data_IF_493502092127
#
_entry.id   IF_493502092127
#
_cell.length_a   1.000
_cell.length_b   1.000
_cell.length_c   1.000
_cell.angle_alpha   90.00
_cell.angle_beta   90.00
_cell.angle_gamma   90.00
#
_symmetry.space_group_name_H-M   'P 1'
#
loop_
_entity.id
_entity.type
_entity.pdbx_description
1 polymer ?
#
# COMPACT_ATOMS: atom_id res chain seq x y z
N UNK A 1 3.89 -9.75 -2.91
CA UNK A 1 4.64 -8.87 -1.51
C UNK A 1 5.39 -9.97 -1.38
N UNK A 2 7.34 -8.68 -1.40
CA UNK A 2 7.81 -9.71 -0.70
C UNK A 2 8.25 -9.30 0.82
N UNK A 3 7.52 -7.85 1.36
CA UNK A 3 8.38 -7.69 2.44
C UNK A 3 7.15 -6.59 2.58
N UNK A 4 6.47 -6.71 3.94
CA UNK A 4 5.60 -5.38 4.46
C UNK A 4 6.23 -5.35 5.99
N UNK A 5 6.64 -3.48 5.86
CA UNK A 5 7.03 -2.67 7.20
C UNK A 5 5.62 -2.17 7.33
N UNK A 6 4.90 -2.61 8.52
CA UNK A 6 4.14 -1.76 9.07
C UNK A 6 2.94 -2.07 10.21
N UNK A 7 2.65 -1.59 10.68
CA UNK A 7 1.34 -2.37 11.72
C UNK A 7 0.42 -3.33 11.65
N UNK A 8 0.13 -4.73 12.63
CA UNK A 8 -0.20 -5.33 12.08
C UNK A 8 -1.91 -5.53 12.96
N UNK A 9 -3.30 -5.51 12.82
CA UNK A 9 -3.91 -5.74 14.01
C UNK A 9 -4.88 -7.30 13.15
N UNK A 10 -4.79 -8.24 14.37
CA UNK A 10 -6.05 -9.47 13.83
C UNK A 10 -5.39 -10.15 12.58
N UNK A 11 -4.06 -9.47 12.60
CA UNK A 11 -3.58 -10.99 11.11
C UNK A 11 -3.66 -10.34 10.34
N UNK A 12 -4.12 -9.12 9.98
CA UNK A 12 -4.22 -7.89 8.74
C UNK A 12 -3.59 -6.56 9.06
N UNK A 13 -3.64 -6.07 7.89
CA UNK A 13 -2.73 -4.39 7.47
C UNK A 13 -3.00 -3.50 8.32
N UNK A 14 -3.15 -2.83 8.94
CA UNK A 14 -3.35 -1.93 9.62
C UNK A 14 -2.22 -0.61 10.14
N UNK A 15 -2.86 0.38 9.87
CA UNK A 15 -2.57 2.23 10.13
C UNK A 15 -1.40 2.05 8.75
N UNK A 16 -0.21 3.00 8.90
CA UNK A 16 0.86 3.11 8.04
C UNK A 16 1.70 2.31 7.84
N UNK A 17 2.25 1.98 6.59
CA UNK A 17 2.73 0.67 5.84
C UNK A 17 3.16 0.88 4.63
N UNK A 18 4.49 0.31 4.44
CA UNK A 18 5.40 0.00 3.24
C UNK A 18 4.66 -1.37 2.65
N UNK A 19 4.68 -1.34 1.67
CA UNK A 19 4.92 -2.70 0.55
C UNK A 19 6.20 -2.77 -0.04
N UNK A 20 6.93 -3.66 -0.36
CA UNK A 20 7.70 -4.47 -0.89
C UNK A 20 7.59 -5.01 -1.90
N UNK A 21 7.73 -4.75 -3.69
CA UNK A 21 7.10 -6.00 -4.40
C UNK A 21 8.35 -6.40 -4.76
N UNK A 22 8.07 -7.52 -5.49
CA UNK A 22 9.09 -8.47 -5.73
C UNK A 22 9.72 -8.28 -7.06
N UNK A 23 9.08 -7.21 -7.65
CA UNK A 23 9.81 -6.03 -9.21
C UNK A 23 10.30 -4.97 -8.52
N UNK A 24 10.32 -5.19 -7.62
CA UNK A 24 11.19 -3.61 -7.25
C UNK A 24 10.65 -2.53 -6.66
N UNK A 25 9.47 -2.49 -6.87
CA UNK A 25 7.98 -1.59 -6.53
C UNK A 25 7.86 -1.58 -5.57
N UNK A 26 7.78 -0.19 -4.63
CA UNK A 26 7.36 -0.07 -3.55
C UNK A 26 6.44 0.70 -2.45
N UNK A 27 5.26 0.17 -2.32
CA UNK A 27 3.77 1.07 -1.93
C UNK A 27 4.16 1.46 -0.33
N UNK A 28 3.82 2.65 -0.14
CA UNK A 28 3.31 3.75 0.89
C UNK A 28 2.18 4.05 1.08
N UNK A 29 1.62 3.54 2.34
CA UNK A 29 0.20 4.43 2.39
C UNK A 29 -0.06 4.04 3.36
N UNK A 30 -1.85 3.79 3.88
CA UNK A 30 -2.76 3.55 4.70
C UNK A 30 -2.99 2.29 4.38
N UNK A 31 -3.36 1.60 5.95
CA UNK A 31 -4.21 0.39 5.54
C UNK A 31 -4.89 0.39 6.34
N UNK A 32 -6.28 -0.59 6.33
CA UNK A 32 -7.23 -0.50 6.63
C UNK A 32 -8.09 -2.04 6.63
N UNK A 33 -8.21 -3.44 7.52
CA UNK A 33 -8.22 -4.41 7.38
C UNK A 33 -7.50 -5.19 6.61
N UNK A 34 -6.58 -4.79 6.41
CA UNK A 34 -5.82 -5.65 5.02
C UNK A 34 -5.68 -4.43 3.56
N UNK A 35 -6.73 -3.52 3.75
CA UNK A 35 -7.02 -2.90 2.22
C UNK A 35 -6.03 -1.57 2.45
N UNK A 36 -5.61 -1.14 1.23
CA UNK A 36 -5.22 0.02 1.17
C UNK A 36 -6.07 1.09 1.30
N UNK A 37 -6.21 2.17 1.63
CA UNK A 37 -7.26 3.40 2.12
C UNK A 37 -6.52 4.77 2.16
N UNK A 38 -6.65 6.25 1.96
CA UNK A 38 -6.44 7.11 1.92
C UNK A 38 -5.18 7.47 0.72
N UNK A 39 -4.52 8.10 0.92
CA UNK A 39 -3.32 8.35 0.19
C UNK A 39 -1.89 7.16 0.42
N UNK A 40 -1.62 7.21 -0.76
CA UNK A 40 -0.83 6.05 -1.03
C UNK A 40 0.13 6.79 -2.21
N UNK A 41 1.23 5.93 -2.12
CA UNK A 41 2.46 6.67 -3.06
C UNK A 41 3.12 5.14 -3.49
N UNK A 42 3.33 4.72 -4.98
CA UNK A 42 4.52 3.79 -5.26
C UNK A 42 5.46 4.40 -6.21
N UNK A 43 6.16 3.87 -5.72
CA UNK A 43 7.71 3.86 -6.33
C UNK A 43 7.57 2.86 -7.39
N UNK A 44 7.97 2.94 -8.64
CA UNK A 44 8.07 2.42 -9.37
C UNK A 44 9.66 2.42 -9.98
N UNK A 45 10.33 1.49 -9.97
CA UNK A 45 12.21 1.68 -9.95
C UNK A 45 12.38 1.85 -11.58
N UNK A 46 11.05 2.03 -12.64
CA UNK A 46 11.29 1.94 -14.25
C UNK A 46 10.48 3.33 -14.37
N UNK A 47 9.43 3.42 -14.02
CA UNK A 47 8.19 4.75 -14.23
C UNK A 47 8.67 5.87 -13.19
N UNK A 48 8.84 5.55 -12.26
CA UNK A 48 9.10 6.77 -11.62
C UNK A 48 7.89 6.70 -10.04
N UNK A 49 7.80 7.72 -9.46
CA UNK A 49 6.72 7.79 -8.58
C UNK A 49 5.15 8.11 -8.88
N UNK A 50 4.33 7.56 -8.24
CA UNK A 50 2.57 7.93 -8.39
C UNK A 50 2.10 8.03 -7.41
N UNK A 51 1.40 9.42 -7.24
CA UNK A 51 0.69 9.00 -5.96
C UNK A 51 -0.94 8.68 -6.15
N UNK A 52 -2.17 8.34 -5.46
CA UNK A 52 -3.14 8.31 -5.66
C UNK A 52 -4.34 8.25 -4.23
N UNK A 53 -5.15 8.81 -4.25
CA UNK A 53 -6.35 8.70 -3.38
C UNK A 53 -7.15 7.38 -3.44
N UNK A 54 -6.90 6.04 -2.56
CA UNK A 54 -8.15 5.34 -2.48
C UNK A 54 -8.58 5.57 -1.17
N UNK A 55 -10.33 6.00 -1.87
CA UNK A 55 -11.31 6.25 -1.01
C UNK A 55 -11.70 5.15 -0.66
N UNK A 56 -12.01 4.36 0.34
CA UNK A 56 -12.99 3.20 0.87
C UNK A 56 -14.17 3.07 0.60
N UNK A 57 -14.10 2.92 -0.84
CA UNK A 57 -15.04 2.25 -1.83
C UNK A 57 -14.48 1.06 -2.18
N UNK A 58 -14.65 -0.11 -2.02
CA UNK A 58 -13.74 -1.27 -2.46
C UNK A 58 -13.81 -1.92 -3.85
N UNK A 59 -13.92 -1.03 -4.73
CA UNK A 59 -13.91 -1.32 -6.20
C UNK A 59 -12.96 -0.82 -6.77
N UNK A 60 -11.81 -1.40 -7.32
CA UNK A 60 -11.56 -1.04 -8.44
C UNK A 60 -12.14 -1.57 -9.80
N UNK A 61 -13.15 -0.63 -10.72
CA UNK A 61 -13.46 -1.03 -11.70
C UNK A 61 -12.70 -1.22 -12.89
#
# INVERSE_FOLDING_TARGET
MELYEGTFMSNKLQGSGIIKYTDGKIYEGDFYEGIAVGKGKILDPKLGTYEGDNKEDGIME
#
